data_IF_761108352324
#
_entry.id   IF_761108352324
#
_cell.length_a   1.000
_cell.length_b   1.000
_cell.length_c   1.000
_cell.angle_alpha   90.00
_cell.angle_beta   90.00
_cell.angle_gamma   90.00
#
_symmetry.space_group_name_H-M   'P 1'
#
loop_
_entity.id
_entity.type
_entity.pdbx_description
1 polymer ?
#
# COMPACT_ATOMS: atom_id res chain seq x y z
N UNK A 1 29.87 14.05 -38.79
CA UNK A 1 28.71 14.58 -37.92
C UNK A 1 28.90 14.10 -36.41
N UNK A 2 28.85 14.80 -35.20
CA UNK A 2 28.84 14.72 -34.47
C UNK A 2 27.46 14.38 -33.70
N UNK A 3 26.71 13.18 -33.47
CA UNK A 3 25.72 12.63 -32.71
C UNK A 3 25.29 13.41 -31.54
N UNK A 4 24.72 14.14 -31.32
CA UNK A 4 24.10 14.57 -30.12
C UNK A 4 23.18 13.12 -29.73
N UNK A 5 23.84 13.12 -28.14
CA UNK A 5 23.63 11.99 -27.05
C UNK A 5 22.54 12.59 -26.56
N UNK A 6 21.49 12.85 -26.83
CA UNK A 6 19.99 12.66 -25.69
C UNK A 6 20.57 12.16 -24.55
N UNK A 7 21.10 12.66 -23.51
CA UNK A 7 20.84 11.86 -22.29
C UNK A 7 19.72 12.31 -21.72
N UNK A 8 18.55 11.44 -21.85
CA UNK A 8 17.54 11.45 -20.65
C UNK A 8 17.91 11.29 -19.99
N UNK A 9 18.03 12.44 -19.08
CA UNK A 9 18.02 12.45 -17.49
C UNK A 9 16.30 11.45 -17.42
N UNK A 10 17.21 10.38 -17.11
CA UNK A 10 16.08 9.19 -15.57
C UNK A 10 15.63 9.99 -14.93
N UNK A 11 15.15 10.94 -14.77
CA UNK A 11 14.59 11.90 -13.57
C UNK A 11 13.17 11.04 -13.38
N UNK A 12 13.40 9.79 -12.87
CA UNK A 12 12.41 8.56 -12.44
C UNK A 12 12.49 9.69 -11.03
N UNK A 13 11.83 10.62 -10.98
CA UNK A 13 10.71 10.99 -9.75
C UNK A 13 9.22 10.85 -10.09
N UNK A 14 9.56 9.78 -10.52
CA UNK A 14 7.96 9.05 -10.81
C UNK A 14 7.51 9.26 -9.27
N UNK A 15 6.09 10.24 -9.47
CA UNK A 15 5.50 10.05 -8.20
C UNK A 15 5.01 8.63 -8.27
N UNK A 16 5.67 7.82 -7.46
CA UNK A 16 4.62 6.85 -7.33
C UNK A 16 3.08 6.69 -6.74
N UNK A 17 2.51 5.89 -6.35
CA UNK A 17 1.15 7.01 -6.51
C UNK A 17 0.92 6.87 -5.23
N UNK A 18 -0.28 7.60 -4.70
CA UNK A 18 -0.71 8.56 -3.12
C UNK A 18 -2.05 7.74 -2.89
N UNK A 19 -2.30 6.62 -2.10
CA UNK A 19 -3.17 6.02 -1.48
C UNK A 19 -3.74 6.93 -0.69
N UNK A 20 -5.00 7.21 -1.00
CA UNK A 20 -6.06 8.28 0.04
C UNK A 20 -7.43 7.18 0.89
N UNK A 21 -7.32 7.19 1.96
CA UNK A 21 -8.70 5.93 2.70
C UNK A 21 -9.01 7.42 3.43
N UNK A 22 -10.31 6.52 3.87
CA UNK A 22 -10.75 7.15 5.57
C UNK A 22 -10.56 6.55 6.18
N UNK A 23 -9.41 6.42 7.11
CA UNK A 23 -8.72 5.19 8.07
C UNK A 23 -9.27 5.53 10.04
N UNK A 24 -10.48 6.30 9.58
CA UNK A 24 -11.36 6.86 10.85
C UNK A 24 -12.52 7.98 10.73
N UNK A 25 -13.50 7.84 11.24
CA UNK A 25 -14.90 8.90 11.42
C UNK A 25 -13.89 10.57 11.56
N UNK A 26 -13.87 11.22 10.16
CA UNK A 26 -13.13 12.37 9.84
C UNK A 26 -11.43 12.25 9.77
N UNK A 27 -11.12 11.08 9.46
CA UNK A 27 -9.40 10.90 9.64
C UNK A 27 -9.04 10.20 8.31
N UNK A 28 -8.81 11.19 7.47
CA UNK A 28 -8.42 10.47 5.96
C UNK A 28 -6.85 10.25 6.11
N UNK A 29 -6.50 9.10 6.08
CA UNK A 29 -4.89 9.01 5.67
C UNK A 29 -4.04 8.99 3.79
N UNK A 30 -3.55 9.91 3.99
CA UNK A 30 -2.97 10.23 2.54
C UNK A 30 -1.67 9.75 2.49
N UNK A 31 -1.12 8.78 1.88
CA UNK A 31 0.75 8.71 1.76
C UNK A 31 0.54 7.97 0.37
N UNK A 32 2.25 8.41 0.17
CA UNK A 32 2.86 8.01 -1.11
C UNK A 32 3.30 6.44 -1.00
N UNK A 33 2.67 5.58 -1.90
CA UNK A 33 3.38 4.13 -1.43
C UNK A 33 4.75 3.90 -0.75
N UNK A 34 5.50 4.56 -1.17
CA UNK A 34 7.37 4.65 -0.82
C UNK A 34 7.02 5.06 0.73
N UNK A 35 6.22 5.80 1.24
CA UNK A 35 6.52 6.27 2.90
C UNK A 35 5.82 4.41 3.36
N UNK A 36 5.66 3.91 3.00
CA UNK A 36 4.96 2.24 3.34
C UNK A 36 6.06 1.48 3.88
N UNK A 37 6.41 1.12 4.87
CA UNK A 37 7.06 0.00 5.31
C UNK A 37 6.76 -1.12 6.48
N UNK A 38 7.70 -1.86 6.94
CA UNK A 38 7.72 -2.70 7.77
C UNK A 38 6.19 -3.55 7.68
N UNK A 39 5.87 -4.13 6.61
CA UNK A 39 4.35 -4.56 6.74
C UNK A 39 4.41 -6.14 7.12
N UNK A 40 3.03 -6.17 8.36
CA UNK A 40 2.49 -7.05 8.26
C UNK A 40 1.12 -7.69 8.65
N UNK A 41 1.28 -9.52 8.36
CA UNK A 41 -0.15 -9.95 8.44
C UNK A 41 -0.71 -10.16 9.58
N UNK A 42 -1.18 -9.33 10.52
CA UNK A 42 -1.79 -9.71 11.84
C UNK A 42 -3.53 -10.63 11.62
N UNK A 43 -3.48 -11.83 12.58
CA UNK A 43 -4.61 -12.23 12.66
C UNK A 43 -5.13 -11.84 14.35
N UNK A 44 -6.32 -11.48 13.98
CA UNK A 44 -6.98 -11.09 15.11
C UNK A 44 -7.85 -12.67 15.86
N UNK A 45 -7.92 -13.02 17.31
CA UNK A 45 -8.80 -13.93 17.80
C UNK A 45 -9.87 -14.70 16.98
N UNK A 46 -10.60 -13.79 16.00
CA UNK A 46 -11.99 -14.01 15.61
C UNK A 46 -11.82 -14.21 14.23
N UNK A 47 -10.62 -14.62 13.88
CA UNK A 47 -10.56 -15.24 12.10
C UNK A 47 -9.77 -13.76 11.21
N UNK A 48 -10.34 -12.74 12.12
CA UNK A 48 -9.88 -11.81 10.79
C UNK A 48 -8.38 -11.14 10.71
N UNK A 49 -7.87 -10.83 9.77
CA UNK A 49 -6.84 -10.28 9.53
C UNK A 49 -6.79 -8.90 8.82
N UNK A 50 -5.75 -8.36 9.42
CA UNK A 50 -5.44 -6.88 9.06
C UNK A 50 -4.08 -7.02 8.50
N UNK A 51 -3.90 -6.03 7.84
CA UNK A 51 -2.36 -5.88 7.42
C UNK A 51 -2.15 -4.63 8.50
N UNK A 52 -0.81 -4.65 9.07
CA UNK A 52 -0.11 -3.53 9.73
C UNK A 52 1.00 -3.01 8.84
N UNK A 53 1.53 -2.26 8.44
CA UNK A 53 2.92 -1.32 8.01
C UNK A 53 3.00 -0.33 9.09
N UNK A 54 4.03 0.28 8.88
CA UNK A 54 4.95 1.68 8.98
C UNK A 54 4.55 2.75 7.72
N UNK A 55 3.76 3.92 8.10
CA UNK A 55 3.95 5.12 7.23
C UNK A 55 4.46 6.45 8.02
N UNK A 56 5.18 7.22 7.25
CA UNK A 56 6.23 7.87 7.63
C UNK A 56 6.35 8.05 9.46
N UNK A 57 6.64 6.59 9.60
CA UNK A 57 7.08 6.28 11.66
C UNK A 57 5.73 6.30 12.06
N UNK A 58 4.53 6.18 12.07
CA UNK A 58 3.94 5.71 12.41
C UNK A 58 3.03 4.59 11.96
N UNK A 59 2.75 3.61 12.74
CA UNK A 59 2.25 2.21 13.02
C UNK A 59 0.46 2.12 12.25
N UNK A 60 0.59 1.79 11.21
CA UNK A 60 -1.31 2.14 10.62
C UNK A 60 -1.79 0.16 10.89
N UNK A 61 -3.09 0.20 11.01
CA UNK A 61 -3.81 -1.48 10.72
C UNK A 61 -4.62 -1.26 9.80
N UNK A 62 -4.76 -1.58 8.75
CA UNK A 62 -6.07 -1.54 8.04
C UNK A 62 -6.61 -3.05 7.87
N UNK A 63 -7.58 -2.77 8.61
CA UNK A 63 -8.86 -4.47 8.36
C UNK A 63 -9.19 -4.19 6.96
N UNK A 64 -10.72 -5.31 6.85
CA UNK A 64 -11.37 -5.55 5.66
C UNK A 64 -11.71 -4.10 5.09
N UNK A 65 -12.74 -3.16 6.14
CA UNK A 65 -12.77 -1.94 5.45
C UNK A 65 -12.22 -0.81 4.83
N UNK A 66 -11.13 -1.17 5.49
CA UNK A 66 -10.17 0.04 5.32
C UNK A 66 -9.41 -0.43 3.66
N UNK A 67 -9.50 -1.77 3.57
CA UNK A 67 -9.02 -2.43 2.18
C UNK A 67 -9.98 -2.62 1.07
N UNK A 68 -10.86 -2.53 1.40
CA UNK A 68 -11.82 -2.51 0.35
C UNK A 68 -12.28 -1.11 -0.36
N UNK A 69 -11.76 0.29 0.53
CA UNK A 69 -11.54 1.43 0.32
C UNK A 69 -10.79 1.21 -1.42
N UNK A 70 -9.92 1.01 -0.61
CA UNK A 70 -8.62 1.12 -1.55
C UNK A 70 -9.07 -0.13 -2.89
N UNK A 71 -8.47 0.11 -4.51
CA UNK A 71 -8.39 -0.49 -5.68
C UNK A 71 -7.70 -1.21 -5.33
N UNK A 72 -8.06 -2.58 -6.50
CA UNK A 72 -7.02 -3.38 -6.24
C UNK A 72 -5.32 -3.36 -6.80
N UNK A 73 -5.82 -2.51 -7.78
CA UNK A 73 -4.43 -1.88 -8.34
C UNK A 73 -3.32 -1.26 -6.82
N UNK A 74 -4.26 -0.26 -6.05
CA UNK A 74 -3.79 0.47 -4.93
C UNK A 74 -3.15 -0.88 -3.94
N UNK A 75 -3.81 -2.06 -3.55
CA UNK A 75 -4.10 -3.19 -2.60
C UNK A 75 -2.41 -3.96 -3.54
N UNK A 76 -2.77 -4.08 -4.36
CA UNK A 76 -1.29 -4.92 -5.11
C UNK A 76 -0.14 -4.11 -4.76
N UNK A 77 0.19 -2.84 -5.00
CA UNK A 77 0.93 -2.26 -5.05
C UNK A 77 0.99 -1.75 -3.56
N UNK A 78 0.47 -1.87 -2.66
CA UNK A 78 0.80 -1.98 -1.25
C UNK A 78 1.69 -2.96 -0.61
N UNK A 79 0.98 -3.90 -1.28
CA UNK A 79 1.43 -5.37 -0.86
C UNK A 79 3.13 -5.84 -1.48
N UNK A 80 2.78 -4.94 -3.07
CA UNK A 80 4.52 -5.67 -3.27
C UNK A 80 5.48 -4.35 -2.52
N UNK A 81 4.64 -3.62 -2.40
CA UNK A 81 6.01 -2.13 -1.31
C UNK A 81 6.21 -2.97 0.12
N UNK A 82 4.95 -3.51 1.00
CA UNK A 82 5.35 -4.22 1.75
C UNK A 82 5.96 -5.81 1.81
N UNK A 83 6.09 -6.33 0.84
CA UNK A 83 6.80 -7.65 1.05
C UNK A 83 5.94 -8.41 0.81
N UNK A 84 4.81 -8.42 0.95
CA UNK A 84 3.72 -9.57 1.44
C UNK A 84 2.86 -9.63 0.22
N UNK A 85 2.34 -11.34 0.77
CA UNK A 85 1.96 -12.15 -0.43
C UNK A 85 0.47 -11.50 -0.42
N UNK A 86 0.09 -10.73 -1.35
CA UNK A 86 -1.73 -10.14 -1.29
C UNK A 86 -2.62 -11.53 -1.23
N UNK A 87 -1.97 -12.38 -1.57
CA UNK A 87 -2.87 -13.87 -1.66
C UNK A 87 -3.34 -14.41 -0.38
N UNK A 88 -2.86 -14.54 0.68
CA UNK A 88 -2.73 -14.62 2.07
C UNK A 88 -3.60 -14.15 2.54
N UNK A 89 -3.58 -12.23 2.47
CA UNK A 89 -4.48 -11.38 2.91
C UNK A 89 -6.10 -11.58 2.25
N UNK A 90 -6.47 -11.29 1.02
CA UNK A 90 -7.54 -11.69 0.23
C UNK A 90 -8.42 -13.37 0.73
N UNK A 91 -7.29 -13.84 0.61
CA UNK A 91 -8.27 -15.41 0.78
C UNK A 91 -8.59 -15.69 2.41
N UNK A 92 -8.03 -14.59 3.27
CA UNK A 92 -8.81 -14.96 4.45
C UNK A 92 -9.71 -13.66 4.67
N UNK A 93 -9.79 -12.89 4.10
CA UNK A 93 -10.62 -11.74 3.77
C UNK A 93 -12.26 -11.98 3.30
N UNK A 94 -12.11 -13.70 2.69
CA UNK A 94 -13.20 -14.43 2.36
C UNK A 94 -14.33 -13.05 1.31
N UNK A 95 -13.53 -12.39 0.00
CA UNK A 95 -14.26 -11.87 -1.12
C UNK A 95 -14.66 -12.86 -1.88
N UNK A 96 -16.43 -12.79 -1.42
CA UNK A 96 -17.39 -13.61 -2.08
C UNK A 96 -18.33 -12.82 -3.16
#
# INVERSE_FOLDING_TARGET
MPTTIYQQSDDISSSLPIISIDYRPRQFLSFNIAEASQGQVVRYANKAIALRCEIRGTTYTFDREHLEIMSDSERNLLYNQLGIDGRKIEASLNWN
#
